data_IF_381769962295
#
_entry.id   IF_381769962295
#
_cell.length_a   1.000
_cell.length_b   1.000
_cell.length_c   1.000
_cell.angle_alpha   90.00
_cell.angle_beta   90.00
_cell.angle_gamma   90.00
#
_symmetry.space_group_name_H-M   'P 1'
#
loop_
_entity.id
_entity.type
_entity.pdbx_description
1 polymer ?
#
# COMPACT_ATOMS: atom_id res chain seq x y z
N UNK A 1 -47.86 15.29 -40.31
CA UNK A 1 -47.77 14.32 -39.07
C UNK A 1 -46.63 14.13 -39.41
N UNK A 2 -45.42 14.62 -38.88
CA UNK A 2 -44.32 14.55 -38.35
C UNK A 2 -43.64 14.09 -37.15
N UNK A 3 -43.36 12.49 -37.14
CA UNK A 3 -42.84 11.59 -36.48
C UNK A 3 -41.87 12.24 -35.70
N UNK A 4 -41.86 12.39 -34.21
CA UNK A 4 -40.87 12.66 -33.30
C UNK A 4 -39.23 12.19 -33.55
N UNK A 5 -38.06 12.67 -33.51
CA UNK A 5 -37.14 11.96 -32.91
C UNK A 5 -36.64 11.67 -31.80
N UNK A 6 -36.30 10.31 -31.51
CA UNK A 6 -36.13 9.43 -29.99
C UNK A 6 -35.04 10.06 -29.97
N UNK A 7 -35.06 9.61 -28.23
CA UNK A 7 -34.03 11.01 -27.74
C UNK A 7 -32.74 9.92 -27.32
N UNK A 8 -31.25 10.91 -27.94
CA UNK A 8 -30.20 10.29 -27.71
C UNK A 8 -30.07 10.29 -26.70
N UNK A 9 -29.50 8.86 -25.95
CA UNK A 9 -29.35 8.53 -24.57
C UNK A 9 -27.83 8.31 -24.75
N UNK A 10 -27.03 9.39 -24.81
CA UNK A 10 -26.02 9.46 -24.17
C UNK A 10 -25.58 9.67 -22.96
N UNK A 11 -25.33 7.51 -22.95
CA UNK A 11 -24.79 7.92 -21.46
C UNK A 11 -22.92 8.45 -21.64
N UNK A 12 -22.56 8.95 -20.54
CA UNK A 12 -21.27 9.71 -20.42
C UNK A 12 -20.53 8.33 -20.28
N UNK A 13 -19.49 8.45 -21.34
CA UNK A 13 -18.67 7.27 -20.89
C UNK A 13 -17.57 7.52 -20.09
N UNK A 14 -17.73 6.81 -18.78
CA UNK A 14 -16.90 7.03 -17.65
C UNK A 14 -15.38 6.72 -18.30
N UNK A 15 -14.64 8.34 -18.22
CA UNK A 15 -12.84 7.34 -18.87
C UNK A 15 -12.56 6.87 -18.28
N UNK A 16 -12.14 5.54 -18.62
CA UNK A 16 -10.99 4.59 -18.09
C UNK A 16 -9.82 5.27 -17.67
N UNK A 17 -9.26 5.46 -16.51
CA UNK A 17 -8.12 5.53 -16.01
C UNK A 17 -6.85 5.14 -15.94
N UNK A 18 -6.18 5.10 -17.21
CA UNK A 18 -5.02 4.17 -17.73
C UNK A 18 -4.05 4.37 -16.93
N UNK A 19 -3.18 2.97 -15.92
CA UNK A 19 -1.63 3.66 -15.70
C UNK A 19 -0.48 4.04 -16.51
N UNK A 20 -0.71 5.01 -16.86
CA UNK A 20 0.62 5.51 -17.31
C UNK A 20 1.96 5.17 -17.20
N UNK A 21 3.53 4.54 -17.52
CA UNK A 21 4.27 5.09 -17.24
C UNK A 21 4.73 6.24 -16.20
N UNK A 22 4.42 7.57 -17.15
CA UNK A 22 4.33 8.81 -16.66
C UNK A 22 3.95 8.75 -15.28
N UNK A 23 2.45 8.36 -15.44
CA UNK A 23 1.44 8.66 -14.15
C UNK A 23 1.85 8.06 -13.09
N UNK A 24 2.34 6.44 -13.77
CA UNK A 24 3.16 5.62 -12.25
C UNK A 24 4.53 6.14 -11.59
N UNK A 25 4.98 6.96 -12.61
CA UNK A 25 5.82 7.98 -11.80
C UNK A 25 6.14 8.29 -11.34
N UNK A 26 4.89 9.64 -11.72
CA UNK A 26 4.13 10.63 -10.78
C UNK A 26 3.26 10.19 -9.08
N UNK A 27 2.99 8.81 -9.41
CA UNK A 27 2.18 8.25 -8.30
C UNK A 27 3.32 8.17 -7.47
N UNK A 28 4.07 7.66 -7.76
CA UNK A 28 5.66 6.84 -6.85
C UNK A 28 6.33 7.97 -5.89
N UNK A 29 6.62 8.97 -6.98
CA UNK A 29 7.04 10.42 -6.56
C UNK A 29 6.19 11.20 -5.86
N UNK A 30 5.20 10.80 -5.56
CA UNK A 30 4.04 11.85 -5.08
C UNK A 30 4.15 11.39 -3.53
N UNK A 31 4.41 9.72 -3.43
CA UNK A 31 4.37 9.49 -2.05
C UNK A 31 6.04 10.37 -0.73
N UNK A 32 6.84 10.37 -1.22
CA UNK A 32 8.24 11.30 -0.87
C UNK A 32 7.87 12.67 -0.29
N UNK A 33 6.67 13.28 -0.45
CA UNK A 33 6.72 15.02 -0.47
C UNK A 33 7.57 15.31 1.36
N UNK A 34 7.97 16.30 1.25
CA UNK A 34 9.18 16.65 2.11
C UNK A 34 8.35 16.61 3.48
N UNK A 35 6.74 16.57 3.66
CA UNK A 35 5.96 16.95 4.77
C UNK A 35 5.06 15.72 5.07
N UNK A 36 5.27 14.71 4.18
CA UNK A 36 4.37 13.92 3.85
C UNK A 36 4.82 12.49 5.18
N UNK A 37 4.47 13.24 6.55
CA UNK A 37 3.84 11.85 7.58
C UNK A 37 3.01 11.34 7.77
N UNK A 38 2.81 9.76 7.31
CA UNK A 38 1.35 9.38 6.50
C UNK A 38 0.76 8.97 8.14
N UNK A 39 -0.51 9.24 8.49
CA UNK A 39 -1.36 9.00 9.93
C UNK A 39 -1.68 7.24 9.28
N UNK A 40 -0.96 6.15 10.07
CA UNK A 40 -1.44 5.05 9.87
C UNK A 40 -2.30 4.42 11.33
N UNK A 41 -3.56 4.21 10.56
CA UNK A 41 -4.61 3.34 11.54
C UNK A 41 -4.44 1.63 10.88
N UNK A 42 -3.79 0.63 11.50
CA UNK A 42 -4.15 -0.47 11.29
C UNK A 42 -5.05 -1.24 12.34
N UNK A 43 -5.50 -2.20 11.38
CA UNK A 43 -6.78 -3.74 12.12
C UNK A 43 -5.49 -4.49 12.19
N UNK A 44 -5.54 -5.73 13.28
CA UNK A 44 -5.05 -6.62 13.09
C UNK A 44 -5.97 -7.97 13.50
N UNK A 45 -6.01 -8.70 12.87
CA UNK A 45 -6.97 -10.37 13.08
C UNK A 45 -6.07 -11.02 12.79
N UNK A 46 -6.22 -11.96 14.16
CA UNK A 46 -5.32 -13.85 14.05
C UNK A 46 -6.30 -14.76 14.36
N UNK A 47 -6.51 -15.61 14.20
CA UNK A 47 -7.18 -16.73 14.33
C UNK A 47 -6.84 -17.76 15.80
N UNK A 48 -5.05 -17.14 15.67
CA UNK A 48 -4.43 -17.76 16.51
C UNK A 48 -4.63 -16.79 17.96
N UNK A 49 -5.46 -16.86 18.90
CA UNK A 49 -5.37 -16.54 20.47
C UNK A 49 -3.89 -15.68 20.80
N UNK A 50 -2.73 -16.61 20.83
CA UNK A 50 -1.66 -15.85 21.08
C UNK A 50 -1.13 -14.67 20.07
N UNK A 51 -2.00 -14.50 18.98
CA UNK A 51 -1.34 -13.31 18.33
C UNK A 51 -2.07 -12.12 18.55
N UNK A 52 -1.41 -10.64 18.38
CA UNK A 52 -2.05 -9.65 18.85
C UNK A 52 -2.97 -9.42 17.68
N UNK A 53 -3.94 -9.11 18.45
CA UNK A 53 -5.27 -8.39 17.68
C UNK A 53 -5.92 -7.13 18.16
N UNK A 54 -6.63 -6.52 17.08
CA UNK A 54 -7.32 -4.98 17.75
C UNK A 54 -6.64 -4.16 16.44
N UNK A 55 -7.04 -2.73 17.14
CA UNK A 55 -6.97 -1.69 16.21
C UNK A 55 -5.10 -0.93 16.96
N UNK A 56 -4.46 -0.63 16.04
CA UNK A 56 -3.02 -0.04 16.44
C UNK A 56 -3.37 1.19 15.63
N UNK A 57 -2.49 2.34 16.02
CA UNK A 57 -2.39 3.59 16.01
C UNK A 57 -0.06 3.76 15.43
N UNK A 58 -0.01 4.74 14.26
CA UNK A 58 1.23 5.05 14.26
C UNK A 58 1.16 5.85 13.40
N UNK A 59 2.35 6.11 12.08
CA UNK A 59 2.64 6.46 11.08
C UNK A 59 3.50 6.06 9.99
N UNK A 60 3.87 6.13 9.01
CA UNK A 60 4.34 5.92 7.72
C UNK A 60 5.62 6.89 7.33
N UNK A 61 6.60 6.73 6.53
CA UNK A 61 7.09 7.71 5.83
C UNK A 61 7.81 6.87 4.59
N UNK A 62 8.06 7.42 3.75
CA UNK A 62 8.65 7.72 2.41
C UNK A 62 10.38 8.47 2.23
N UNK A 63 10.86 7.86 2.64
CA UNK A 63 12.59 8.58 2.18
C UNK A 63 13.24 7.85 1.08
N UNK A 64 13.69 8.94 0.22
CA UNK A 64 14.33 8.53 -0.85
C UNK A 64 15.31 8.03 -0.72
N UNK A 65 16.22 6.62 -1.25
CA UNK A 65 17.42 6.26 -0.75
C UNK A 65 18.86 6.64 -2.06
N UNK A 66 19.27 7.69 -1.74
CA UNK A 66 20.56 7.59 -2.52
C UNK A 66 21.13 7.25 -3.11
N UNK A 67 21.31 7.05 -4.59
CA UNK A 67 22.25 5.44 -5.13
C UNK A 67 23.62 5.86 -4.61
N UNK A 68 23.82 4.23 -3.80
CA UNK A 68 25.16 4.24 -3.48
C UNK A 68 25.94 3.41 -4.39
N UNK A 69 26.71 4.71 -4.88
CA UNK A 69 27.86 4.28 -5.66
C UNK A 69 27.37 4.30 -7.63
N UNK A 70 28.02 5.71 -8.09
CA UNK A 70 29.18 6.18 -8.90
C UNK A 70 29.13 7.23 -9.74
N UNK A 71 30.16 7.72 -9.62
CA UNK A 71 30.43 9.41 -10.41
C UNK A 71 29.32 9.83 -11.13
N UNK A 72 29.61 11.16 -10.64
CA UNK A 72 28.74 12.59 -11.14
C UNK A 72 27.70 12.25 -12.16
N UNK A 73 26.69 12.40 -11.60
CA UNK A 73 25.47 13.01 -12.40
C UNK A 73 24.54 14.06 -12.11
N UNK A 74 25.39 15.36 -12.30
CA UNK A 74 24.58 16.33 -12.30
C UNK A 74 23.31 16.27 -13.35
N UNK A 75 21.83 15.71 -12.92
CA UNK A 75 20.74 15.47 -13.50
C UNK A 75 19.69 15.23 -12.23
N UNK A 76 18.64 15.60 -12.52
CA UNK A 76 17.25 15.71 -11.40
C UNK A 76 16.15 14.20 -11.45
N UNK A 77 17.30 13.22 -11.75
CA UNK A 77 16.30 11.99 -11.87
C UNK A 77 15.33 11.91 -10.55
N UNK A 78 14.13 11.40 -10.49
CA UNK A 78 13.58 10.87 -9.34
C UNK A 78 14.38 9.64 -8.88
N UNK A 79 14.48 9.60 -8.06
CA UNK A 79 14.61 8.73 -7.06
C UNK A 79 14.17 7.08 -7.32
N UNK A 80 14.93 6.12 -7.61
CA UNK A 80 14.31 5.23 -7.93
C UNK A 80 13.67 4.29 -6.67
N UNK A 81 14.23 4.49 -5.36
CA UNK A 81 14.34 3.92 -4.45
C UNK A 81 14.24 4.17 -3.23
N UNK A 82 13.13 4.26 -2.70
CA UNK A 82 12.70 4.63 -1.62
C UNK A 82 12.33 3.47 -0.34
N UNK A 83 13.32 3.85 0.71
CA UNK A 83 13.10 3.57 2.22
C UNK A 83 11.58 3.89 2.64
N UNK A 84 10.52 2.51 3.07
CA UNK A 84 9.27 2.84 3.51
C UNK A 84 9.66 2.32 4.96
N UNK A 85 9.40 3.10 6.14
CA UNK A 85 9.40 2.98 7.24
C UNK A 85 7.92 2.86 8.39
N UNK A 86 7.21 2.29 8.87
CA UNK A 86 6.24 2.48 9.53
C UNK A 86 6.63 2.37 10.64
N UNK A 87 6.50 2.87 12.23
CA UNK A 87 6.30 3.10 13.15
C UNK A 87 5.13 3.45 14.72
N UNK A 88 4.96 2.93 15.33
CA UNK A 88 3.70 3.43 16.39
C UNK A 88 3.74 2.34 17.60
N UNK A 89 2.99 2.36 17.99
CA UNK A 89 2.38 1.77 20.06
C UNK A 89 1.12 1.58 20.04
N UNK A 90 1.01 0.23 20.32
CA UNK A 90 -0.20 -1.06 20.93
C UNK A 90 -0.49 -0.58 22.13
N UNK A 91 -2.51 -0.38 22.39
CA UNK A 91 -2.47 -0.19 23.53
C UNK A 91 -1.91 -1.26 24.40
N UNK A 92 -1.99 -1.39 25.98
CA UNK A 92 -1.65 -1.88 26.84
C UNK A 92 -2.87 -3.35 26.72
N UNK A 93 -2.57 -4.55 26.62
CA UNK A 93 -4.26 -5.63 26.53
C UNK A 93 -4.65 -4.97 28.22
N UNK A 94 -5.57 -5.20 28.10
CA UNK A 94 -6.55 -5.65 29.11
C UNK A 94 -6.33 -6.08 30.63
N UNK A 95 -5.70 -5.39 31.45
CA UNK A 95 -5.66 -6.30 32.63
C UNK A 95 -3.87 -6.16 32.67
N UNK A 96 -2.70 -6.12 31.97
CA UNK A 96 -1.52 -5.82 32.42
C UNK A 96 -1.73 -4.57 33.55
N UNK A 97 -2.55 -4.37 34.44
CA UNK A 97 -1.92 -3.40 35.46
C UNK A 97 -0.61 -3.04 35.34
N UNK A 98 -0.22 -1.15 35.28
CA UNK A 98 0.90 -0.62 35.47
C UNK A 98 1.43 -0.79 37.14
N UNK A 99 1.77 -2.03 37.67
CA UNK A 99 2.66 -2.12 38.88
C UNK A 99 3.89 -2.38 38.58
N UNK A 100 4.54 -2.77 37.57
CA UNK A 100 5.98 -2.66 37.48
C UNK A 100 6.54 -1.62 36.81
N UNK A 101 5.77 -0.20 36.33
CA UNK A 101 6.32 0.72 35.77
C UNK A 101 7.05 0.32 34.16
N UNK A 102 6.32 -0.49 33.98
CA UNK A 102 6.57 -1.13 32.25
C UNK A 102 5.11 -0.90 31.93
N UNK A 103 4.43 0.54 32.09
CA UNK A 103 3.12 1.08 31.27
C UNK A 103 3.96 1.49 29.71
N UNK A 104 4.37 0.67 28.90
CA UNK A 104 5.56 1.49 27.64
C UNK A 104 4.18 0.29 26.92
N UNK A 105 3.71 0.96 26.06
CA UNK A 105 2.48 0.17 24.59
C UNK A 105 3.89 -0.66 24.19
N UNK A 106 3.42 -1.88 23.50
CA UNK A 106 4.30 -2.45 22.46
C UNK A 106 4.48 -1.64 21.42
N UNK A 107 5.74 -1.41 21.28
CA UNK A 107 6.19 -0.58 19.99
C UNK A 107 6.70 -1.63 18.53
N UNK A 108 5.70 -1.22 17.89
CA UNK A 108 6.18 -1.55 16.53
C UNK A 108 7.11 -0.96 15.17
N UNK A 109 7.51 -1.84 14.64
CA UNK A 109 8.63 -0.83 13.50
C UNK A 109 8.09 -1.95 12.59
N UNK A 110 8.82 -1.74 10.86
CA UNK A 110 8.51 -2.19 9.74
C UNK A 110 9.57 -1.28 8.63
N UNK A 111 9.95 -1.73 8.13
CA UNK A 111 10.80 -1.39 7.02
C UNK A 111 11.08 -2.38 5.42
N UNK A 112 10.64 -1.48 4.32
CA UNK A 112 10.76 -2.32 3.49
C UNK A 112 11.28 -1.20 2.44
N UNK A 113 11.99 -2.02 0.85
CA UNK A 113 12.24 -0.81 0.11
C UNK A 113 11.42 -0.77 -1.23
N UNK A 114 10.95 0.18 -1.45
CA UNK A 114 9.78 0.37 -2.62
C UNK A 114 10.88 0.66 -3.67
N UNK A 115 10.77 0.23 -4.81
CA UNK A 115 11.62 0.75 -6.16
C UNK A 115 10.72 0.56 -7.35
N UNK A 116 11.06 1.54 -8.09
CA UNK A 116 10.33 2.05 -9.53
C UNK A 116 11.37 1.69 -10.41
N UNK A 117 11.52 0.75 -11.10
CA UNK A 117 11.28 0.68 -12.81
C UNK A 117 10.36 0.95 -13.56
N UNK A 118 11.26 0.67 -15.17
CA UNK A 118 10.19 0.80 -16.36
C UNK A 118 9.74 -0.29 -15.94
N UNK A 119 9.41 -1.77 -15.74
CA UNK A 119 8.91 -2.93 -15.31
C UNK A 119 7.49 -2.55 -14.48
N UNK A 120 7.79 -1.53 -13.50
CA UNK A 120 6.61 -1.55 -12.43
C UNK A 120 7.49 -1.19 -11.08
N UNK A 121 6.68 -1.52 -9.81
CA UNK A 121 7.19 -0.73 -8.52
C UNK A 121 7.02 -2.60 -8.08
N UNK A 122 8.27 -2.63 -7.50
CA UNK A 122 8.20 -3.74 -6.45
C UNK A 122 8.54 -3.44 -5.03
N UNK A 123 8.42 -4.35 -3.99
CA UNK A 123 8.94 -4.70 -2.87
C UNK A 123 9.70 -5.35 -2.41
N UNK A 124 11.12 -4.67 -1.60
CA UNK A 124 11.67 -5.61 -1.22
C UNK A 124 11.70 -5.35 0.37
N UNK A 125 12.63 -6.99 1.11
CA UNK A 125 12.93 -7.08 2.79
C UNK A 125 14.07 -5.76 2.53
N UNK A 126 14.12 -5.20 3.39
CA UNK A 126 15.22 -4.62 4.27
C UNK A 126 16.55 -4.69 4.97
N UNK A 127 17.58 -4.99 4.92
CA UNK A 127 18.13 -5.85 5.40
C UNK A 127 18.47 -5.59 7.20
N UNK A 128 18.66 -5.87 7.68
CA UNK A 128 18.28 -5.74 9.61
C UNK A 128 19.46 -5.03 9.95
N UNK A 129 18.76 -3.90 10.45
CA UNK A 129 19.58 -2.63 10.75
C UNK A 129 20.60 -2.06 9.80
N UNK A 130 20.12 -1.78 8.36
CA UNK A 130 20.14 -1.57 7.41
C UNK A 130 19.41 -0.45 6.61
N UNK A 131 19.61 0.30 6.04
CA UNK A 131 18.53 0.69 4.90
C UNK A 131 18.91 0.13 3.86
N UNK A 132 19.28 -0.62 3.46
CA UNK A 132 19.44 -1.62 1.84
C UNK A 132 18.63 -2.48 1.53
N UNK A 133 18.68 -2.56 0.06
CA UNK A 133 17.39 -3.83 -0.05
C UNK A 133 18.29 -5.23 0.15
N UNK A 134 17.51 -6.27 0.48
CA UNK A 134 17.87 -7.83 0.92
C UNK A 134 17.48 -8.54 -0.63
N UNK A 135 16.14 -9.20 0.06
CA UNK A 135 15.80 -10.25 -1.18
C UNK A 135 14.29 -9.23 -1.42
N UNK A 136 13.92 -9.71 -2.70
CA UNK A 136 12.82 -9.32 -3.53
C UNK A 136 11.45 -10.00 -2.30
N UNK A 137 10.74 -9.23 -2.18
CA UNK A 137 9.05 -9.55 -1.65
C UNK A 137 8.28 -9.39 -2.44
N UNK A 138 7.69 -9.03 -3.58
CA UNK A 138 6.96 -8.56 -4.29
C UNK A 138 7.04 -7.78 -5.40
N UNK A 139 5.68 -8.12 -6.62
CA UNK A 139 5.75 -7.07 -7.50
C UNK A 139 4.69 -6.25 -7.46
N UNK A 140 4.31 -5.24 -7.51
CA UNK A 140 3.09 -4.74 -8.02
C UNK A 140 2.09 -5.10 -9.68
N UNK A 141 1.50 -6.25 -9.62
CA UNK A 141 0.36 -5.99 -10.73
C UNK A 141 -0.98 -5.19 -10.25
N UNK A 142 -0.87 -4.47 -11.15
CA UNK A 142 -1.61 -2.94 -11.08
C UNK A 142 -2.83 -3.53 -11.64
N UNK A 143 -3.72 -3.32 -11.60
CA UNK A 143 -5.92 -3.80 -12.07
C UNK A 143 -6.40 -2.57 -12.96
N UNK A 144 -6.68 -2.84 -14.12
CA UNK A 144 -7.34 -1.77 -14.80
C UNK A 144 -8.89 -1.93 -14.62
N UNK A 145 -8.70 -1.35 -13.29
CA UNK A 145 -10.87 -0.22 -13.31
C UNK A 145 -11.82 -1.28 -12.88
N UNK A 146 -12.49 -1.55 -11.98
CA UNK A 146 -13.23 -1.64 -11.22
C UNK A 146 -14.44 -2.89 -12.43
N UNK A 147 -14.26 -4.09 -12.15
CA UNK A 147 -15.21 -5.33 -12.37
C UNK A 147 -15.28 -5.52 -10.55
N UNK A 148 -16.17 -5.17 -10.10
CA UNK A 148 -16.54 -6.31 -8.56
C UNK A 148 -16.76 -7.99 -9.22
N UNK A 149 -15.35 -8.40 -9.02
CA UNK A 149 -15.65 -10.16 -9.24
C UNK A 149 -15.96 -10.14 -10.79
N UNK A 150 -14.72 -11.07 -10.96
CA UNK A 150 -14.75 -12.41 -11.60
C UNK A 150 -13.49 -13.05 -11.50
N UNK A 151 -13.19 -14.73 -11.15
CA UNK A 151 -11.83 -15.10 -10.58
C UNK A 151 -11.13 -14.94 -11.70
N UNK A 152 -10.65 -14.14 -12.78
CA UNK A 152 -9.63 -13.92 -13.50
C UNK A 152 -8.26 -14.27 -13.14
N UNK A 153 -8.13 -14.79 -12.11
CA UNK A 153 -6.46 -15.15 -11.45
C UNK A 153 -6.34 -16.79 -12.03
N UNK A 154 -4.65 -16.87 -12.58
CA UNK A 154 -3.95 -18.28 -13.15
C UNK A 154 -5.19 -19.41 -12.03
N UNK A 155 -5.68 -20.16 -12.65
CA UNK A 155 -6.23 -21.63 -12.10
C UNK A 155 -5.42 -21.81 -10.74
N UNK A 156 -5.72 -21.33 -9.45
CA UNK A 156 -4.69 -22.14 -8.30
C UNK A 156 -4.10 -20.66 -7.39
N UNK A 157 -4.02 -19.33 -7.98
CA UNK A 157 -3.73 -18.18 -7.42
C UNK A 157 -5.19 -17.26 -6.92
N UNK A 158 -4.92 -17.85 -4.82
CA UNK A 158 -6.36 -16.71 -4.73
C UNK A 158 -5.79 -15.09 -4.55
N UNK A 159 -6.25 -14.27 -4.61
CA UNK A 159 -6.08 -12.63 -4.60
C UNK A 159 -6.55 -11.93 -3.37
N UNK A 160 -6.50 -11.16 -2.58
CA UNK A 160 -7.51 -10.56 -1.85
C UNK A 160 -7.08 -9.04 -2.61
N UNK A 161 -8.29 -8.57 -2.03
CA UNK A 161 -8.68 -7.25 -2.54
C UNK A 161 -8.21 -5.91 -1.43
N UNK A 162 -7.20 -4.34 -1.39
CA UNK A 162 -7.37 -3.80 -0.58
C UNK A 162 -9.00 -3.09 -0.29
N UNK A 163 -8.78 -2.64 0.74
CA UNK A 163 -10.14 -1.86 0.88
C UNK A 163 -10.15 -0.26 0.53
N UNK A 164 -11.08 0.54 0.63
CA UNK A 164 -11.23 1.52 -0.21
C UNK A 164 -10.30 2.58 0.33
N UNK A 165 -9.29 3.57 0.26
CA UNK A 165 -8.14 4.05 0.97
C UNK A 165 -9.75 5.51 1.58
N UNK A 166 -9.52 6.04 2.42
CA UNK A 166 -9.91 7.36 3.09
C UNK A 166 -10.20 8.35 2.21
N UNK A 167 -11.51 8.99 1.92
CA UNK A 167 -11.96 9.87 1.45
C UNK A 167 -11.20 11.38 1.68
N UNK A 168 -11.26 11.85 0.83
CA UNK A 168 -10.43 13.15 1.13
C UNK A 168 -11.45 14.44 0.31
N UNK A 169 -12.17 15.39 1.29
CA UNK A 169 -13.30 16.46 0.94
C UNK A 169 -12.99 16.91 -0.22
N UNK A 170 -14.16 17.01 -1.15
CA UNK A 170 -14.10 18.29 -2.09
C UNK A 170 -12.91 18.00 -3.44
N UNK A 171 -12.65 17.30 -3.77
CA UNK A 171 -11.83 16.73 -4.64
C UNK A 171 -12.45 15.64 -5.57
N UNK A 172 -11.86 15.61 -6.88
CA UNK A 172 -12.13 14.54 -7.73
C UNK A 172 -11.02 13.68 -7.60
N UNK A 173 -11.19 12.69 -7.26
CA UNK A 173 -9.83 11.83 -7.80
C UNK A 173 -10.08 10.66 -7.34
N UNK A 174 -9.07 9.42 -8.43
CA UNK A 174 -9.28 7.71 -8.99
C UNK A 174 -8.27 6.95 -7.52
N UNK A 175 -9.21 5.65 -7.78
CA UNK A 175 -8.56 4.93 -7.01
C UNK A 175 -7.80 3.73 -7.90
N UNK A 176 -6.20 4.09 -7.84
CA UNK A 176 -5.36 2.76 -8.32
C UNK A 176 -5.06 1.17 -7.58
N UNK A 177 -5.35 0.36 -8.19
CA UNK A 177 -5.49 -0.74 -7.12
C UNK A 177 -4.30 -1.50 -7.72
N UNK A 178 -3.32 -2.33 -7.09
CA UNK A 178 -2.07 -3.13 -6.97
C UNK A 178 -2.63 -4.57 -6.08
N UNK A 179 -1.36 -5.25 -6.54
CA UNK A 179 -1.55 -6.85 -5.69
C UNK A 179 -0.01 -7.43 -6.03
N UNK A 180 -0.04 -8.16 -4.57
CA UNK A 180 1.53 -8.96 -4.89
C UNK A 180 1.48 -10.26 -3.93
N UNK A 181 1.85 -11.07 -4.66
CA UNK A 181 1.99 -12.60 -3.69
C UNK A 181 3.56 -12.96 -3.13
N UNK A 182 4.07 -13.53 -2.52
CA UNK A 182 4.87 -14.33 -2.02
C UNK A 182 4.92 -15.45 -1.02
N UNK A 183 5.26 -16.17 -1.57
CA UNK A 183 5.68 -18.09 -0.75
C UNK A 183 6.75 -17.57 0.07
N UNK A 184 6.74 -17.12 1.47
CA UNK A 184 7.78 -17.43 2.31
C UNK A 184 7.70 -18.74 3.43
N UNK A 185 8.67 -19.81 2.97
CA UNK A 185 8.72 -21.12 3.24
C UNK A 185 6.93 -22.02 3.06
N UNK A 186 6.45 -21.62 3.82
CA UNK A 186 5.31 -22.56 3.80
C UNK A 186 3.98 -21.53 4.04
N UNK A 187 4.43 -20.18 4.33
CA UNK A 187 2.94 -19.46 4.20
C UNK A 187 2.86 -18.18 3.54
N UNK A 188 1.81 -18.49 2.71
CA UNK A 188 1.32 -17.67 1.25
C UNK A 188 1.22 -16.27 1.79
N UNK A 189 1.56 -15.06 1.65
CA UNK A 189 1.39 -13.50 2.06
C UNK A 189 0.65 -13.25 0.61
N UNK A 190 -0.27 -13.19 0.59
CA UNK A 190 -1.03 -12.02 -0.55
C UNK A 190 -1.37 -10.46 0.11
N UNK A 191 -0.55 -9.71 -0.58
CA UNK A 191 -0.57 -8.09 -0.41
C UNK A 191 -1.57 -7.38 -1.60
N UNK A 192 -2.28 -6.88 -1.03
CA UNK A 192 -3.29 -5.48 -2.57
C UNK A 192 -2.95 -4.28 -1.77
N UNK A 193 -2.87 -3.30 -2.46
CA UNK A 193 -3.08 -2.16 -1.94
C UNK A 193 -3.93 -0.92 -3.07
N UNK A 194 -4.34 0.05 -2.28
CA UNK A 194 -5.10 0.81 -3.13
C UNK A 194 -4.63 2.17 -2.49
N UNK A 195 -4.51 3.04 -4.34
CA UNK A 195 -3.52 4.27 -3.83
C UNK A 195 -4.83 5.21 -4.41
N UNK A 196 -5.61 6.39 -3.24
CA UNK A 196 -6.26 7.38 -4.41
C UNK A 196 -5.10 8.64 -5.13
N UNK A 197 -5.79 8.87 -5.58
CA UNK A 197 -4.74 10.08 -6.49
C UNK A 197 -5.53 10.73 -6.97
N UNK A 198 -4.71 12.00 -6.80
CA UNK A 198 -5.92 13.58 -7.29
C UNK A 198 -4.98 14.16 -8.65
N UNK A 199 -5.55 14.56 -9.36
CA UNK A 199 -5.38 14.62 -10.68
C UNK A 199 -4.28 14.37 -11.12
N UNK A 200 -2.97 14.50 -11.69
CA UNK A 200 -1.87 13.91 -12.40
C UNK A 200 -0.83 12.85 -11.57
N UNK A 201 -1.03 12.59 -10.57
CA UNK A 201 -0.31 11.22 -10.09
C UNK A 201 -0.08 11.65 -8.48
N UNK A 202 -0.95 12.72 -7.97
CA UNK A 202 -0.86 12.64 -6.60
C UNK A 202 -1.58 12.23 -5.95
N UNK A 203 -0.80 10.75 -5.08
CA UNK A 203 -1.39 10.21 -4.09
C UNK A 203 -2.02 10.72 -2.66
N UNK A 204 -2.66 10.79 -2.00
CA UNK A 204 -3.74 11.89 -1.25
C UNK A 204 -4.07 10.98 -0.15
N UNK A 205 -4.15 9.69 -0.22
CA UNK A 205 -4.60 8.56 0.69
C UNK A 205 -4.32 7.37 -0.29
N UNK A 206 -3.79 6.10 0.96
CA UNK A 206 -3.89 5.15 0.55
C UNK A 206 -4.30 3.88 1.52
N UNK A 207 -4.04 2.67 1.33
CA UNK A 207 -4.66 1.52 1.90
C UNK A 207 -4.00 0.35 1.68
N UNK A 208 -3.79 -0.80 2.38
CA UNK A 208 -3.17 -1.57 2.23
C UNK A 208 -3.83 -3.31 2.98
N UNK A 209 -3.97 -4.66 2.53
CA UNK A 209 -4.16 -5.49 3.07
C UNK A 209 -2.91 -6.24 2.81
N UNK A 210 -3.05 -7.23 3.94
CA UNK A 210 -1.93 -8.28 4.04
C UNK A 210 -3.05 -9.64 4.54
N UNK A 211 -3.24 -10.69 3.70
CA UNK A 211 -3.48 -11.60 4.61
C UNK A 211 -2.46 -12.95 4.48
N UNK A 212 -1.92 -13.65 5.43
CA UNK A 212 -0.92 -14.51 5.49
C UNK A 212 -1.31 -15.72 5.85
N UNK A 213 -2.09 -16.96 4.99
CA UNK A 213 -2.20 -18.54 5.46
C UNK A 213 -0.95 -19.10 5.35
N UNK A 214 -1.06 -20.02 6.37
CA UNK A 214 -0.30 -21.50 6.74
C UNK A 214 -0.23 -22.02 7.13
N UNK A 215 0.39 -22.84 7.86
CA UNK A 215 0.23 -23.83 9.41
C UNK A 215 0.81 -23.27 10.62
N UNK A 216 1.68 -21.94 10.56
CA UNK A 216 2.46 -21.40 10.92
C UNK A 216 1.19 -20.08 11.46
N UNK A 217 0.90 -19.21 10.39
CA UNK A 217 -0.01 -18.35 10.60
C UNK A 217 -1.37 -17.83 9.77
N UNK A 218 -2.37 -17.64 10.71
CA UNK A 218 -3.58 -16.90 9.75
C UNK A 218 -3.66 -15.62 10.54
N UNK A 219 -3.20 -14.43 9.35
CA UNK A 219 -3.51 -13.46 10.12
C UNK A 219 -3.80 -12.78 8.74
N UNK A 220 -4.88 -11.59 9.33
CA UNK A 220 -5.53 -10.59 7.91
C UNK A 220 -4.95 -8.63 8.51
N UNK A 221 -4.29 -8.38 8.10
CA UNK A 221 -3.59 -6.97 8.48
C UNK A 221 -4.59 -6.34 7.57
N UNK A 222 -4.94 -4.86 8.19
CA UNK A 222 -5.47 -3.72 7.27
C UNK A 222 -5.02 -2.43 7.87
N UNK A 223 -4.59 -1.85 6.96
CA UNK A 223 -4.09 -0.32 6.64
C UNK A 223 -4.53 0.44 5.81
N UNK A 224 -4.74 1.76 6.42
CA UNK A 224 -4.85 2.96 6.22
C UNK A 224 -4.02 3.86 6.52
N UNK A 225 -3.53 4.88 5.27
CA UNK A 225 -2.52 5.74 5.30
C UNK A 225 -3.45 7.03 4.96
N UNK A 226 -3.28 8.17 5.73
CA UNK A 226 -4.11 9.47 5.04
C UNK A 226 -2.62 10.45 5.48
N UNK A 227 -2.60 11.68 4.70
CA UNK A 227 -1.43 12.92 5.14
C UNK A 227 -1.85 13.19 6.71
N UNK A 228 -1.42 13.40 7.39
CA UNK A 228 -1.56 13.81 8.86
C UNK A 228 -1.24 15.49 8.78
#
# INVERSE_FOLDING_TARGET
MTQPLPPTNQTPTKMRHQLTPTLLTSLFTSLTRPTAKWTLHRTLKSDNPLDINGDLHGTATFTPLSATNSDVQTSPAPAKDLLYHEEGEMPAPPGLRANLGVGMGLRFTKKYIWRLSEGGISVWFSKVGQDVPDYLFHEFEFRESEEEGDGGGKEGETFVDAPAPPLVSGEDTVVFRARGNHLCINDMYRTAYAFRVRGGGEVVSWASRHVVKGPKKDQDIVNFYQLG
#
